data_IF_526072525912
#
_entry.id   IF_526072525912
#
_cell.length_a   1.000
_cell.length_b   1.000
_cell.length_c   1.000
_cell.angle_alpha   90.00
_cell.angle_beta   90.00
_cell.angle_gamma   90.00
#
_symmetry.space_group_name_H-M   'P 1'
#
loop_
_entity.id
_entity.type
_entity.pdbx_description
1 polymer ?
#
# COMPACT_ATOMS: atom_id res chain seq x y z
N UNK A 1 -9.23 -82.26 -31.60
CA UNK A 1 -9.83 -80.81 -30.66
C UNK A 1 -9.99 -79.81 -31.62
N UNK A 2 -11.56 -79.36 -31.51
CA UNK A 2 -12.10 -78.32 -32.47
C UNK A 2 -11.26 -77.48 -32.27
N UNK A 3 -11.07 -76.26 -33.23
CA UNK A 3 -11.26 -74.63 -33.46
C UNK A 3 -12.36 -73.65 -32.16
N UNK A 4 -13.49 -74.30 -32.11
CA UNK A 4 -14.41 -73.67 -31.26
C UNK A 4 -13.51 -73.74 -29.78
N UNK A 5 -13.13 -74.88 -29.01
CA UNK A 5 -12.89 -75.25 -27.73
C UNK A 5 -11.60 -74.46 -27.97
N UNK A 6 -10.50 -73.79 -28.53
CA UNK A 6 -9.16 -72.64 -28.73
C UNK A 6 -9.85 -71.59 -28.19
N UNK A 7 -11.28 -70.93 -29.46
CA UNK A 7 -11.77 -69.76 -29.11
C UNK A 7 -12.26 -69.56 -28.05
N UNK A 8 -13.33 -70.55 -27.06
CA UNK A 8 -13.83 -70.40 -26.17
C UNK A 8 -12.60 -70.31 -24.83
N UNK A 9 -11.55 -70.87 -24.80
CA UNK A 9 -10.01 -70.37 -24.12
C UNK A 9 -9.67 -69.39 -24.17
N UNK A 10 -9.29 -68.72 -25.23
CA UNK A 10 -8.89 -67.72 -25.31
C UNK A 10 -10.01 -66.33 -24.57
N UNK A 11 -11.01 -66.65 -25.37
CA UNK A 11 -12.07 -65.84 -24.72
C UNK A 11 -12.39 -65.78 -23.48
N UNK A 12 -12.29 -66.56 -22.59
CA UNK A 12 -12.84 -66.81 -21.52
C UNK A 12 -11.19 -65.96 -20.58
N UNK A 13 -10.34 -65.89 -21.29
CA UNK A 13 -8.72 -65.71 -20.89
C UNK A 13 -8.38 -64.37 -20.78
N UNK A 14 -8.79 -63.64 -21.97
CA UNK A 14 -9.34 -62.25 -22.69
C UNK A 14 -10.52 -61.57 -21.63
N UNK A 15 -11.64 -62.01 -21.09
CA UNK A 15 -12.64 -61.62 -20.33
C UNK A 15 -11.72 -61.59 -18.89
N UNK A 16 -11.52 -62.80 -18.48
CA UNK A 16 -10.06 -62.38 -16.80
C UNK A 16 -9.14 -61.01 -17.13
N UNK A 17 -8.20 -60.92 -18.09
CA UNK A 17 -7.36 -59.70 -18.05
C UNK A 17 -8.13 -58.73 -18.43
N UNK A 18 -9.65 -58.55 -18.81
CA UNK A 18 -10.50 -57.35 -18.70
C UNK A 18 -10.70 -56.80 -17.40
N UNK A 19 -11.72 -57.83 -16.80
CA UNK A 19 -11.94 -57.51 -15.31
C UNK A 19 -10.91 -57.04 -14.74
N UNK A 20 -9.55 -57.86 -14.55
CA UNK A 20 -8.55 -57.24 -13.92
C UNK A 20 -8.06 -55.79 -14.45
N UNK A 21 -7.58 -55.74 -15.35
CA UNK A 21 -7.51 -54.00 -15.74
C UNK A 21 -8.81 -53.24 -15.10
N UNK A 22 -10.14 -53.73 -15.17
CA UNK A 22 -11.34 -52.77 -14.64
C UNK A 22 -11.32 -52.39 -13.41
N UNK A 23 -10.45 -53.86 -12.43
CA UNK A 23 -10.44 -53.71 -10.96
C UNK A 23 -8.83 -52.61 -10.62
N UNK A 24 -7.82 -52.35 -11.02
CA UNK A 24 -7.05 -52.16 -11.13
C UNK A 24 -7.15 -50.77 -11.67
N UNK A 25 -7.75 -50.28 -12.31
CA UNK A 25 -7.93 -48.79 -12.78
C UNK A 25 -8.98 -48.12 -12.06
N UNK A 26 -9.76 -48.87 -11.51
CA UNK A 26 -10.85 -48.47 -10.15
C UNK A 26 -10.18 -48.34 -8.85
N UNK A 27 -9.21 -49.11 -8.47
CA UNK A 27 -8.15 -48.86 -7.04
C UNK A 27 -7.37 -48.01 -7.74
N UNK A 28 -6.40 -47.29 -8.77
CA UNK A 28 -5.95 -46.21 -8.98
C UNK A 28 -6.50 -44.96 -9.13
N UNK A 29 -7.86 -44.98 -9.42
CA UNK A 29 -9.05 -44.10 -9.28
C UNK A 29 -9.16 -43.69 -7.98
N UNK A 30 -9.38 -44.14 -7.03
CA UNK A 30 -9.78 -44.39 -5.62
C UNK A 30 -8.44 -43.68 -5.29
N UNK A 31 -7.08 -44.28 -5.62
CA UNK A 31 -5.94 -43.64 -4.88
C UNK A 31 -5.50 -42.72 -5.37
N UNK A 32 -6.06 -41.94 -6.55
CA UNK A 32 -5.80 -41.03 -6.66
C UNK A 32 -6.90 -39.56 -6.45
N UNK A 33 -7.93 -40.38 -6.26
CA UNK A 33 -8.90 -39.21 -5.70
C UNK A 33 -8.56 -39.12 -4.15
N UNK A 34 -8.24 -40.11 -3.22
CA UNK A 34 -7.69 -40.27 -1.74
C UNK A 34 -6.53 -38.93 -2.19
N UNK A 35 -5.66 -39.36 -2.42
CA UNK A 35 -4.44 -38.29 -2.70
C UNK A 35 -4.74 -36.77 -2.69
N UNK A 36 -5.53 -36.39 -3.93
CA UNK A 36 -6.37 -35.26 -3.95
C UNK A 36 -6.97 -34.68 -3.12
N UNK A 37 -7.85 -34.99 -2.79
CA UNK A 37 -8.43 -34.42 -1.13
C UNK A 37 -7.90 -34.23 0.03
N UNK A 38 -6.59 -35.06 0.34
CA UNK A 38 -5.39 -34.79 1.34
C UNK A 38 -4.97 -33.58 1.11
N UNK A 39 -4.48 -33.47 -0.44
CA UNK A 39 -3.91 -32.31 -0.74
C UNK A 39 -4.98 -31.11 -0.78
N UNK A 40 -6.25 -31.05 -1.18
CA UNK A 40 -7.08 -29.99 -1.17
C UNK A 40 -7.15 -29.86 0.16
N UNK A 41 -6.92 -30.76 1.05
CA UNK A 41 -7.34 -29.85 2.80
C UNK A 41 -5.94 -29.69 3.38
N UNK A 42 -4.66 -29.98 2.64
CA UNK A 42 -3.66 -29.06 3.08
C UNK A 42 -3.17 -27.84 2.63
N UNK A 43 -4.02 -27.53 1.53
CA UNK A 43 -3.75 -26.39 0.88
C UNK A 43 -4.73 -25.78 1.61
N UNK A 44 -6.00 -25.79 1.75
CA UNK A 44 -7.06 -25.02 3.07
C UNK A 44 -6.07 -24.67 3.96
N UNK A 45 -5.99 -26.01 5.02
CA UNK A 45 -5.29 -25.30 6.12
C UNK A 45 -3.89 -24.41 5.94
N UNK A 46 -3.46 -24.54 5.29
CA UNK A 46 -2.09 -23.25 4.48
C UNK A 46 -2.66 -22.11 4.32
N UNK A 47 -3.72 -22.28 4.08
CA UNK A 47 -4.14 -20.97 3.23
C UNK A 47 -4.83 -20.24 4.90
N UNK A 48 -5.40 -21.12 5.33
CA UNK A 48 -6.09 -20.60 6.45
C UNK A 48 -5.06 -20.21 7.67
N UNK A 49 -3.73 -20.55 8.06
CA UNK A 49 -2.69 -20.30 8.38
C UNK A 49 -2.01 -18.97 8.13
N UNK A 50 -2.26 -18.75 6.97
CA UNK A 50 -1.26 -17.44 6.11
C UNK A 50 -2.47 -16.21 6.72
N UNK A 51 -3.70 -16.42 6.45
CA UNK A 51 -4.62 -15.50 6.39
C UNK A 51 -4.13 -15.02 8.34
N UNK A 52 -3.99 -15.97 9.25
CA UNK A 52 -4.45 -15.56 10.85
C UNK A 52 -2.75 -14.35 11.14
N UNK A 53 -1.68 -15.20 10.32
CA UNK A 53 -0.63 -14.67 10.18
C UNK A 53 -0.54 -13.07 10.06
N UNK A 54 -1.26 -13.01 8.27
CA UNK A 54 -1.25 -11.54 7.96
C UNK A 54 -1.97 -10.38 9.16
N UNK A 55 -2.79 -11.23 9.36
CA UNK A 55 -3.48 -10.50 10.69
C UNK A 55 -3.18 -10.07 11.88
N UNK A 56 -1.82 -11.63 12.42
CA UNK A 56 -1.47 -11.31 13.80
C UNK A 56 0.01 -10.18 13.28
N UNK A 57 0.45 -9.99 11.81
CA UNK A 57 1.58 -9.04 11.78
C UNK A 57 1.14 -7.88 12.06
N UNK A 58 -0.34 -7.45 10.94
CA UNK A 58 -1.09 -6.66 10.75
C UNK A 58 -1.38 -5.86 12.14
N UNK A 59 -2.00 -6.69 13.53
CA UNK A 59 -1.67 -6.20 14.65
C UNK A 59 -0.52 -5.53 15.45
N UNK A 60 0.60 -6.64 15.46
CA UNK A 60 1.62 -6.28 16.06
C UNK A 60 2.23 -5.09 15.66
N UNK A 61 2.35 -4.47 13.56
CA UNK A 61 2.54 -3.49 13.58
C UNK A 61 1.43 -2.08 13.59
N UNK A 62 1.04 -2.36 14.12
CA UNK A 62 -0.11 -1.42 14.50
C UNK A 62 0.38 -1.33 16.36
N UNK A 63 0.86 -2.15 17.28
CA UNK A 63 1.00 -2.39 18.43
C UNK A 63 2.66 -1.47 18.96
N UNK A 64 3.48 -1.76 17.79
CA UNK A 64 5.01 -0.49 17.78
C UNK A 64 4.85 0.75 17.35
N UNK A 65 3.44 1.18 17.41
CA UNK A 65 3.15 2.58 16.57
C UNK A 65 3.03 3.28 17.95
N UNK A 66 4.24 4.43 18.33
CA UNK A 66 3.71 5.69 20.07
C UNK A 66 2.80 6.96 19.33
N UNK A 67 2.11 6.82 19.45
CA UNK A 67 1.39 7.94 18.87
C UNK A 67 1.75 9.47 19.63
N UNK A 68 2.62 10.70 19.50
CA UNK A 68 2.72 11.54 20.39
C UNK A 68 1.69 12.65 20.06
N UNK A 69 1.01 13.05 21.27
CA UNK A 69 0.67 14.29 21.38
C UNK A 69 1.19 15.22 21.87
N UNK A 70 1.51 16.19 20.69
CA UNK A 70 2.49 17.34 21.11
C UNK A 70 1.48 18.34 21.40
N UNK A 71 1.69 19.08 22.59
CA UNK A 71 0.94 20.38 22.98
C UNK A 71 1.47 21.86 22.09
N UNK A 72 2.34 21.74 21.17
CA UNK A 72 2.82 22.78 21.01
C UNK A 72 3.35 22.80 19.67
N UNK A 73 2.76 23.21 18.51
CA UNK A 73 3.03 23.08 16.79
C UNK A 73 4.53 23.31 17.05
N UNK A 74 5.18 24.30 17.16
CA UNK A 74 6.28 24.75 17.38
C UNK A 74 7.64 23.31 18.11
N UNK A 75 7.23 22.89 19.00
CA UNK A 75 7.97 21.76 19.22
C UNK A 75 7.83 20.23 17.88
N UNK A 76 6.38 20.67 17.38
CA UNK A 76 6.47 19.16 16.52
C UNK A 76 7.11 19.83 14.98
N UNK A 77 7.20 20.95 14.98
CA UNK A 77 7.95 21.61 13.33
C UNK A 77 9.75 21.65 14.01
N UNK A 78 9.79 21.44 15.13
CA UNK A 78 11.12 21.31 15.32
C UNK A 78 11.58 19.68 15.76
N UNK A 79 11.07 18.83 15.84
CA UNK A 79 10.92 16.92 15.60
C UNK A 79 10.92 17.06 14.43
N UNK A 80 10.10 17.18 13.70
CA UNK A 80 10.08 17.15 12.07
C UNK A 80 11.56 17.60 11.61
N UNK A 81 11.83 18.91 11.75
CA UNK A 81 13.03 19.30 11.39
C UNK A 81 14.68 18.42 11.26
N UNK A 82 14.24 17.80 12.51
CA UNK A 82 15.25 16.74 13.29
C UNK A 82 15.30 15.58 13.03
N UNK A 83 14.42 14.95 12.25
CA UNK A 83 14.25 14.04 11.77
C UNK A 83 15.04 13.24 10.51
N UNK A 84 15.89 13.93 10.23
CA UNK A 84 16.69 13.25 9.54
C UNK A 84 18.11 13.05 10.34
N UNK A 85 18.18 13.44 11.31
CA UNK A 85 18.92 12.76 12.20
C UNK A 85 18.84 11.11 12.72
N UNK A 86 17.61 10.87 12.49
CA UNK A 86 17.64 9.35 12.66
C UNK A 86 18.23 8.38 11.80
N UNK A 87 18.47 8.92 10.62
CA UNK A 87 18.21 8.08 9.19
C UNK A 87 20.18 7.17 9.58
N UNK A 88 19.39 5.90 9.40
CA UNK A 88 20.35 4.51 9.71
C UNK A 88 19.88 4.11 11.40
N UNK A 89 19.18 4.82 12.31
CA UNK A 89 18.38 4.19 13.24
C UNK A 89 17.20 2.82 12.79
N UNK A 90 16.19 2.00 13.44
CA UNK A 90 15.38 1.37 13.31
C UNK A 90 14.22 2.47 13.68
N UNK A 91 14.28 3.52 13.88
CA UNK A 91 12.66 4.57 14.20
C UNK A 91 12.33 5.44 13.01
N UNK A 92 11.43 5.76 12.84
CA UNK A 92 10.89 6.57 11.51
C UNK A 92 9.57 7.54 12.54
N UNK A 93 9.90 8.92 11.65
CA UNK A 93 9.23 9.63 12.21
C UNK A 93 7.97 9.93 10.92
N UNK A 94 6.58 9.82 10.98
CA UNK A 94 5.71 9.99 10.35
C UNK A 94 4.80 11.41 11.00
N UNK A 95 3.87 11.71 10.36
CA UNK A 95 3.12 12.61 10.71
C UNK A 95 1.64 11.56 10.49
N UNK A 96 0.82 11.68 11.69
CA UNK A 96 -0.37 10.58 12.02
C UNK A 96 -1.25 11.38 11.07
N UNK A 97 -1.56 10.67 9.47
CA UNK A 97 -2.24 11.00 8.66
C UNK A 97 -3.65 10.26 8.73
N UNK A 98 -4.93 10.72 7.93
CA UNK A 98 -6.02 10.00 8.30
C UNK A 98 -5.70 8.64 6.99
N UNK A 99 -6.82 8.18 6.61
CA UNK A 99 -6.53 7.24 5.54
C UNK A 99 -6.46 7.81 4.49
N UNK A 100 -7.90 8.84 4.24
CA UNK A 100 -8.25 9.55 2.95
C UNK A 100 -6.93 10.19 2.70
N UNK A 101 -6.62 11.23 3.34
CA UNK A 101 -5.23 11.97 3.55
C UNK A 101 -4.00 11.27 3.57
N UNK A 102 -3.85 9.96 3.45
CA UNK A 102 -2.41 9.05 2.66
C UNK A 102 -2.84 8.87 1.40
N UNK A 103 -4.36 8.55 0.98
CA UNK A 103 -4.66 8.48 -0.13
C UNK A 103 -4.06 9.75 -1.26
N UNK A 104 -4.93 10.86 -0.92
CA UNK A 104 -4.43 12.17 -1.60
C UNK A 104 -3.19 11.87 -1.39
N UNK A 105 -2.18 12.29 -0.75
CA UNK A 105 -0.54 12.35 -0.96
C UNK A 105 -0.28 11.68 -2.05
N UNK A 106 -0.61 10.22 -2.14
CA UNK A 106 -0.44 9.01 -2.73
C UNK A 106 -0.62 9.76 -4.01
N UNK A 107 -1.49 9.89 -4.16
CA UNK A 107 -1.87 10.64 -5.95
C UNK A 107 -1.10 11.92 -6.17
N UNK A 108 -0.97 12.71 -5.07
CA UNK A 108 -0.29 14.15 -5.43
C UNK A 108 1.40 13.73 -5.67
N UNK A 109 1.96 12.79 -4.77
CA UNK A 109 3.17 11.93 -5.36
C UNK A 109 3.56 11.13 -7.14
N UNK A 110 2.11 10.81 -6.90
CA UNK A 110 2.29 9.96 -8.23
C UNK A 110 2.37 11.27 -9.18
N UNK A 111 1.29 12.33 -9.09
CA UNK A 111 0.76 13.44 -10.44
C UNK A 111 2.90 14.09 -10.00
N UNK A 112 3.25 14.84 -8.90
CA UNK A 112 4.42 15.26 -8.96
C UNK A 112 5.60 14.52 -9.83
N UNK A 113 5.56 13.05 -9.43
CA UNK A 113 6.93 12.14 -10.86
C UNK A 113 6.50 12.20 -12.08
N UNK A 114 5.33 12.72 -11.97
CA UNK A 114 4.68 12.73 -13.71
C UNK A 114 4.96 14.26 -14.57
N UNK A 115 4.79 15.19 -13.50
CA UNK A 115 5.04 16.46 -13.68
C UNK A 115 6.53 16.93 -13.67
N UNK A 116 7.50 16.52 -12.73
CA UNK A 116 8.84 16.21 -13.13
C UNK A 116 9.31 15.56 -14.09
N UNK A 117 8.86 14.61 -14.51
CA UNK A 117 9.23 14.22 -16.32
C UNK A 117 8.76 14.49 -17.39
N UNK A 118 8.05 15.12 -17.20
CA UNK A 118 7.37 16.27 -18.82
C UNK A 118 8.04 17.52 -18.56
N UNK A 119 8.86 17.67 -17.52
CA UNK A 119 10.01 18.98 -17.74
C UNK A 119 8.94 20.25 -18.27
N UNK A 120 7.96 20.04 -18.10
CA UNK A 120 7.19 21.58 -18.67
C UNK A 120 6.99 22.66 -17.02
N UNK A 121 7.35 22.11 -15.64
CA UNK A 121 7.59 22.85 -15.00
C UNK A 121 8.82 23.17 -14.27
N UNK A 122 9.17 24.65 -13.75
CA UNK A 122 10.27 24.49 -12.99
C UNK A 122 10.42 24.16 -11.84
N UNK A 123 9.44 24.31 -10.76
CA UNK A 123 9.11 24.38 -9.11
C UNK A 123 7.88 23.63 -8.97
N UNK A 124 8.16 22.08 -8.52
CA UNK A 124 7.24 21.45 -8.18
C UNK A 124 7.59 20.61 -6.97
N UNK A 125 6.70 20.55 -6.06
CA UNK A 125 6.73 20.40 -4.84
C UNK A 125 5.64 20.20 -4.01
N UNK A 126 5.16 19.10 -3.02
CA UNK A 126 3.84 19.04 -2.07
C UNK A 126 4.33 19.86 -0.82
N UNK A 127 3.28 20.55 -0.61
CA UNK A 127 3.37 21.47 0.85
C UNK A 127 2.06 20.75 1.34
N UNK A 128 2.20 20.33 2.21
CA UNK A 128 0.46 19.70 2.87
C UNK A 128 -0.25 18.68 2.20
N UNK A 129 -1.59 19.01 2.30
CA UNK A 129 -2.45 18.10 1.16
C UNK A 129 -1.97 18.95 -0.38
N UNK A 130 -1.19 19.66 -0.62
CA UNK A 130 -1.45 20.45 -2.04
C UNK A 130 0.03 20.06 -2.59
N UNK A 131 -0.25 20.34 -4.12
CA UNK A 131 0.46 20.43 -4.70
C UNK A 131 1.14 21.79 -5.40
N UNK A 132 2.36 22.17 -5.22
CA UNK A 132 2.34 23.47 -5.31
C UNK A 132 3.41 23.43 -6.92
N UNK A 133 2.80 24.38 -7.79
CA UNK A 133 3.26 24.29 -9.45
C UNK A 133 3.49 25.95 -10.00
N UNK A 134 5.38 26.14 -9.46
CA UNK A 134 5.43 27.63 -9.84
C UNK A 134 4.79 28.70 -9.10
N UNK A 135 4.29 28.00 -8.34
CA UNK A 135 3.99 28.94 -7.07
C UNK A 135 2.24 28.83 -6.74
N UNK A 136 1.74 28.34 -7.53
CA UNK A 136 0.25 28.47 -7.35
C UNK A 136 0.02 26.92 -7.15
N UNK A 137 -1.17 26.99 -6.28
CA UNK A 137 -1.75 25.37 -5.56
C UNK A 137 -2.45 24.88 -6.23
N UNK A 138 -2.32 23.79 -5.88
CA UNK A 138 -3.40 22.62 -6.41
C UNK A 138 -3.76 21.42 -5.28
N UNK A 139 -5.07 21.44 -5.33
CA UNK A 139 -5.50 20.42 -4.80
C UNK A 139 -5.61 18.87 -5.64
N UNK A 140 -6.02 17.69 -5.11
CA UNK A 140 -6.30 16.46 -5.75
C UNK A 140 -7.02 16.64 -7.24
N UNK A 141 -8.31 17.54 -6.43
CA UNK A 141 -9.51 17.60 -7.42
C UNK A 141 -9.37 17.87 -8.94
N UNK A 142 -8.31 19.65 -8.76
CA UNK A 142 -7.98 20.16 -9.51
C UNK A 142 -7.16 19.79 -10.60
N UNK A 143 -6.11 19.00 -9.75
CA UNK A 143 -5.15 18.07 -11.16
C UNK A 143 -5.86 17.01 -11.91
N UNK A 144 -6.99 16.41 -11.58
CA UNK A 144 -8.03 15.65 -12.62
C UNK A 144 -8.33 16.08 -14.21
N UNK A 145 -8.01 17.59 -13.99
CA UNK A 145 -8.65 18.63 -15.36
C UNK A 145 -7.57 18.98 -16.13
N UNK A 146 -6.13 18.78 -15.37
CA UNK A 146 -5.09 19.19 -16.08
C UNK A 146 -4.22 18.03 -17.03
N UNK A 147 -4.28 16.57 -17.17
CA UNK A 147 -4.44 15.76 -17.83
C UNK A 147 -5.71 15.82 -18.91
N UNK A 148 -5.55 16.57 -19.37
CA UNK A 148 -6.91 16.95 -20.95
C UNK A 148 -7.44 15.95 -20.99
N UNK A 149 -7.91 14.54 -20.15
CA UNK A 149 -9.02 13.68 -19.85
C UNK A 149 -10.22 14.60 -19.27
N UNK A 150 -10.96 15.28 -20.52
CA UNK A 150 -12.24 15.81 -20.34
C UNK A 150 -13.08 14.83 -19.86
N UNK A 151 -13.96 14.76 -18.25
CA UNK A 151 -14.53 14.05 -18.08
C UNK A 151 -15.70 13.24 -19.69
N UNK A 152 -15.34 12.32 -19.43
CA UNK A 152 -16.22 11.40 -20.78
C UNK A 152 -17.73 11.91 -20.00
N UNK A 153 -18.34 13.25 -20.02
CA UNK A 153 -19.73 14.01 -19.96
C UNK A 153 -20.13 13.41 -21.12
N UNK A 154 -21.39 12.39 -20.86
CA UNK A 154 -22.08 12.15 -22.32
C UNK A 154 -22.42 13.53 -22.99
N UNK A 155 -22.62 13.30 -24.40
CA UNK A 155 -22.85 14.78 -24.74
C UNK A 155 -24.54 15.64 -24.07
N UNK A 156 -24.55 16.95 -23.95
CA UNK A 156 -25.54 17.21 -23.28
C UNK A 156 -27.10 16.87 -23.46
N UNK A 157 -27.58 16.41 -23.01
CA UNK A 157 -28.75 15.71 -23.58
C UNK A 157 -29.46 17.11 -23.48
N UNK A 158 -30.51 17.91 -24.45
CA UNK A 158 -31.00 19.12 -23.72
C UNK A 158 -32.03 19.13 -22.82
N UNK A 159 -31.61 19.43 -21.94
CA UNK A 159 -32.72 19.63 -20.85
C UNK A 159 -33.91 21.29 -20.94
N UNK A 160 -35.29 20.46 -21.05
CA UNK A 160 -36.17 21.52 -21.64
C UNK A 160 -35.78 22.68 -20.27
N UNK A 161 -35.63 23.94 -20.43
CA UNK A 161 -35.57 25.30 -19.46
C UNK A 161 -37.23 25.62 -18.87
N UNK A 162 -37.43 24.67 -17.72
CA UNK A 162 -38.22 25.32 -16.80
C UNK A 162 -37.97 26.75 -16.06
N UNK A 163 -38.83 27.77 -16.37
CA UNK A 163 -37.84 28.73 -15.47
C UNK A 163 -38.82 28.34 -14.30
N UNK A 164 -37.48 28.51 -13.32
CA UNK A 164 -38.24 28.60 -11.93
C UNK A 164 -36.80 29.45 -11.14
N UNK A 165 -37.67 30.61 -10.87
CA UNK A 165 -37.04 31.24 -9.95
C UNK A 165 -36.75 31.38 -8.75
N UNK A 166 -36.22 31.30 -7.59
CA UNK A 166 -36.75 31.18 -6.25
C UNK A 166 -35.73 32.36 -5.65
N UNK A 167 -36.11 33.63 -5.49
CA UNK A 167 -36.03 34.53 -4.04
C UNK A 167 -34.89 34.47 -3.55
N UNK A 168 -34.14 35.79 -4.12
CA UNK A 168 -32.81 36.31 -3.32
C UNK A 168 -33.33 36.51 -1.80
N UNK A 169 -33.08 35.94 -0.86
CA UNK A 169 -32.88 36.14 0.37
C UNK A 169 -31.52 37.12 0.68
N UNK A 170 -31.42 38.07 1.06
CA UNK A 170 -30.48 39.24 1.86
C UNK A 170 -29.72 38.52 3.11
N UNK A 171 -28.91 38.33 3.51
CA UNK A 171 -27.92 37.92 4.31
C UNK A 171 -27.19 39.22 4.85
N UNK A 172 -26.92 40.26 5.97
CA UNK A 172 -26.12 41.37 6.14
C UNK A 172 -24.95 41.01 6.41
N UNK A 173 -23.85 42.25 5.86
CA UNK A 173 -22.37 42.49 5.37
C UNK A 173 -21.95 42.25 7.40
N UNK A 174 -21.73 41.43 7.85
CA UNK A 174 -20.85 42.00 8.85
C UNK A 174 -19.01 42.11 8.88
N UNK A 175 -18.96 43.31 8.91
CA UNK A 175 -17.66 43.78 8.81
C UNK A 175 -16.97 43.25 10.50
N UNK A 176 -16.04 42.62 10.09
CA UNK A 176 -14.94 42.19 11.28
C UNK A 176 -13.89 43.47 10.88
N UNK A 177 -13.79 44.08 11.86
CA UNK A 177 -12.61 45.45 12.09
C UNK A 177 -10.76 44.64 12.24
N UNK A 178 -9.68 45.44 11.45
CA UNK A 178 -8.81 44.86 11.60
C UNK A 178 -7.90 44.69 12.65
N UNK A 179 -7.26 43.88 13.48
CA UNK A 179 -6.76 44.19 14.82
C UNK A 179 -5.04 44.20 13.86
N UNK A 180 -4.63 45.11 14.27
CA UNK A 180 -2.25 45.01 13.70
C UNK A 180 -2.01 45.14 14.95
N UNK A 181 -1.71 43.89 14.83
CA UNK A 181 -0.32 43.06 16.16
C UNK A 181 0.75 43.62 15.45
N UNK A 182 1.55 44.31 16.24
CA UNK A 182 3.13 44.95 15.95
C UNK A 182 4.25 43.37 16.24
N UNK A 183 5.09 43.71 15.52
CA UNK A 183 5.97 42.65 15.49
C UNK A 183 7.50 42.63 16.19
N UNK A 184 7.45 41.53 17.31
CA UNK A 184 8.11 41.55 18.27
C UNK A 184 9.59 40.94 18.33
N UNK A 185 10.51 41.91 18.26
CA UNK A 185 11.81 41.31 17.81
C UNK A 185 12.25 40.51 18.58
N UNK A 186 12.65 39.14 18.37
CA UNK A 186 13.27 38.25 18.57
C UNK A 186 14.75 38.49 18.70
N UNK A 187 15.60 38.43 19.50
CA UNK A 187 17.05 37.92 19.63
C UNK A 187 17.82 36.91 19.03
N UNK A 188 18.45 36.79 18.03
CA UNK A 188 19.25 35.69 18.33
C UNK A 188 20.35 35.24 18.98
N UNK A 189 20.63 34.74 19.70
CA UNK A 189 21.89 34.45 20.46
C UNK A 189 21.84 32.82 20.42
N UNK A 190 22.37 32.44 19.32
CA UNK A 190 22.99 30.37 20.18
C UNK A 190 24.23 30.41 20.10
N UNK A 191 25.16 30.45 21.26
CA UNK A 191 26.25 29.88 21.01
C UNK A 191 26.13 28.49 20.67
N UNK A 192 27.12 27.87 19.45
CA UNK A 192 27.67 26.96 19.61
C UNK A 192 28.67 26.33 20.25
N UNK A 193 28.61 25.26 21.38
CA UNK A 193 29.02 24.54 21.71
C UNK A 193 29.50 23.28 21.11
N UNK A 194 30.94 23.42 20.72
CA UNK A 194 31.74 22.02 20.06
C UNK A 194 31.93 21.13 20.99
N UNK A 195 31.31 20.19 20.83
CA UNK A 195 31.83 18.93 21.76
C UNK A 195 32.08 18.09 20.48
N UNK A 196 33.36 17.74 20.86
CA UNK A 196 34.51 17.22 20.16
C UNK A 196 34.17 15.18 20.63
N UNK A 197 33.79 14.58 19.36
CA UNK A 197 33.76 13.17 19.58
C UNK A 197 34.62 12.13 19.57
N UNK A 198 34.92 11.71 20.28
CA UNK A 198 36.02 10.50 20.41
C UNK A 198 35.27 9.29 20.02
N UNK A 199 36.02 8.81 18.47
CA UNK A 199 36.14 7.93 18.20
C UNK A 199 36.23 6.78 18.51
N UNK A 200 35.54 6.01 18.98
CA UNK A 200 35.06 4.26 19.42
C UNK A 200 35.18 3.65 18.67
N UNK A 201 36.38 3.05 17.56
CA UNK A 201 36.30 1.81 16.46
C UNK A 201 35.92 0.70 17.70
N UNK A 202 34.82 0.34 17.39
CA UNK A 202 34.12 -1.02 17.27
C UNK A 202 34.78 -2.15 16.27
N UNK A 203 35.57 -2.84 16.56
CA UNK A 203 35.90 -4.38 15.37
C UNK A 203 34.98 -5.18 15.82
N UNK A 204 33.85 -4.96 14.40
CA UNK A 204 32.63 -6.15 14.42
C UNK A 204 33.61 -7.24 13.40
N UNK A 205 34.07 -7.95 14.37
CA UNK A 205 34.72 -9.35 13.24
C UNK A 205 33.42 -10.37 12.77
N UNK A 206 33.19 -10.36 11.69
CA UNK A 206 32.29 -10.98 10.54
C UNK A 206 32.86 -12.79 11.10
N UNK A 207 32.08 -13.46 11.58
CA UNK A 207 32.13 -15.12 11.63
C UNK A 207 31.38 -15.14 10.58
N UNK A 208 31.68 -15.91 9.57
CA UNK A 208 30.89 -16.49 8.36
C UNK A 208 30.96 -18.26 9.74
N UNK A 209 29.79 -18.31 9.50
CA UNK A 209 28.99 -19.86 10.11
C UNK A 209 28.61 -20.61 8.48
N UNK A 210 29.76 -20.77 7.52
CA UNK A 210 29.20 -22.09 6.75
C UNK A 210 29.01 -23.55 7.63
N UNK A 211 27.34 -23.87 7.55
CA UNK A 211 26.92 -25.40 7.81
C UNK A 211 26.91 -26.05 6.19
N UNK A 212 27.85 -26.66 5.99
CA UNK A 212 27.65 -28.05 5.21
C UNK A 212 26.35 -28.60 5.48
N UNK A 213 26.01 -29.08 3.83
CA UNK A 213 25.21 -30.43 3.47
C UNK A 213 24.99 -31.38 4.39
N UNK A 214 24.14 -32.52 4.86
CA UNK A 214 23.91 -33.32 4.36
C UNK A 214 22.35 -34.01 4.43
N UNK A 215 22.76 -35.07 3.16
CA UNK A 215 21.07 -35.95 3.41
C UNK A 215 19.94 -35.16 2.62
#
# INVERSE_FOLDING_TARGET
MGEAAIKKIIEGSLKKVIEEIHCTKKELKNSIDSSKTRLLMKLEENNNKIKLLQSENQELKNKERLILLLTSFIKKREIFENKNKLKGTNYSISEDLTQSQREDYKNLKTQLINLKKSGKYNNCYIKGTHLILDGEKYTVEELTFIDGKAPNSAPPTPTLQGKFSPEQTVVPLVERSKETSKPTKFNKGTKTSKIAATNEKSDRTTRFGSTSSNR
#
